data_IF_695956335420
#
_entry.id   IF_695956335420
#
_cell.length_a   1.000
_cell.length_b   1.000
_cell.length_c   1.000
_cell.angle_alpha   90.00
_cell.angle_beta   90.00
_cell.angle_gamma   90.00
#
_symmetry.space_group_name_H-M   'P 1'
#
loop_
_entity.id
_entity.type
_entity.pdbx_description
1 polymer ?
#
# COMPACT_ATOMS: atom_id res chain seq x y z
N UNK A 1 -16.29 -12.01 28.66
CA UNK A 1 -16.69 -11.71 27.45
C UNK A 1 -17.27 -12.99 26.48
N UNK A 2 -18.87 -12.82 25.71
CA UNK A 2 -19.14 -14.05 25.38
C UNK A 2 -18.45 -14.32 24.13
N UNK A 3 -18.14 -16.07 24.01
CA UNK A 3 -17.66 -16.61 22.80
C UNK A 3 -18.79 -16.96 21.71
N UNK A 4 -20.03 -17.43 22.22
CA UNK A 4 -20.88 -17.56 21.38
C UNK A 4 -21.62 -17.22 19.63
N UNK A 5 -21.06 -15.77 19.84
CA UNK A 5 -21.43 -14.80 18.62
C UNK A 5 -19.91 -15.20 17.60
N UNK A 6 -19.23 -15.65 18.59
CA UNK A 6 -17.92 -15.88 17.27
C UNK A 6 -17.77 -17.35 16.70
N UNK A 7 -18.27 -18.13 17.90
CA UNK A 7 -18.70 -19.31 17.15
C UNK A 7 -19.24 -19.78 16.55
N UNK A 8 -20.93 -18.70 16.45
CA UNK A 8 -21.62 -18.96 15.23
C UNK A 8 -21.47 -18.24 14.05
N UNK A 9 -20.18 -17.27 13.84
CA UNK A 9 -19.91 -16.82 12.32
C UNK A 9 -18.61 -17.85 12.24
N UNK A 10 -17.71 -18.19 12.82
CA UNK A 10 -16.85 -19.01 12.51
C UNK A 10 -17.14 -20.71 12.40
N UNK A 11 -18.43 -20.89 12.25
CA UNK A 11 -18.95 -22.05 12.53
C UNK A 11 -18.07 -23.23 13.88
N UNK A 12 -17.98 -22.63 14.43
CA UNK A 12 -17.33 -23.25 15.69
C UNK A 12 -17.84 -23.41 16.99
N UNK A 13 -17.09 -24.27 17.84
CA UNK A 13 -17.90 -24.78 19.41
C UNK A 13 -16.97 -24.80 20.53
N UNK A 14 -15.65 -23.92 20.54
CA UNK A 14 -15.29 -23.68 21.51
C UNK A 14 -15.90 -22.79 22.76
N UNK A 15 -15.43 -23.44 24.11
CA UNK A 15 -15.91 -23.85 25.29
C UNK A 15 -16.02 -21.63 25.71
N UNK A 16 -14.57 -21.04 25.71
CA UNK A 16 -13.78 -20.34 25.83
C UNK A 16 -13.25 -19.51 24.60
N UNK A 17 -12.24 -18.58 24.87
CA UNK A 17 -10.91 -17.91 23.66
C UNK A 17 -9.85 -18.40 23.88
N UNK A 18 -9.51 -19.25 25.33
CA UNK A 18 -8.18 -19.66 25.39
C UNK A 18 -8.26 -21.09 24.63
N UNK A 19 -9.35 -21.82 24.05
CA UNK A 19 -9.43 -22.74 22.98
C UNK A 19 -8.79 -22.36 22.06
N UNK A 20 -8.93 -21.34 21.23
CA UNK A 20 -8.83 -20.94 19.94
C UNK A 20 -7.15 -20.85 19.44
N UNK A 21 -6.40 -21.54 18.98
CA UNK A 21 -5.44 -21.53 18.58
C UNK A 21 -4.96 -21.18 17.05
N UNK A 22 -4.50 -19.67 16.79
CA UNK A 22 -4.59 -19.31 15.31
C UNK A 22 -3.33 -19.91 14.66
N UNK A 23 -2.67 -21.36 15.39
CA UNK A 23 -2.01 -22.83 14.77
C UNK A 23 -3.20 -23.38 14.09
N UNK A 24 -4.03 -23.78 14.40
CA UNK A 24 -5.34 -24.82 14.15
C UNK A 24 -5.62 -24.67 12.61
N UNK A 25 -4.79 -25.02 11.47
CA UNK A 25 -5.19 -25.18 10.22
C UNK A 25 -6.52 -25.84 9.58
N UNK A 26 -7.02 -26.13 10.45
CA UNK A 26 -8.17 -26.87 10.00
C UNK A 26 -9.49 -25.73 10.43
N UNK A 27 -8.87 -24.61 10.84
CA UNK A 27 -9.93 -23.39 11.28
C UNK A 27 -8.87 -22.16 10.58
N UNK A 28 -8.17 -22.16 10.66
CA UNK A 28 -7.42 -20.97 10.31
C UNK A 28 -6.76 -21.95 8.49
N UNK A 29 -7.38 -21.95 7.76
CA UNK A 29 -6.53 -22.23 6.51
C UNK A 29 -5.67 -20.94 5.75
N UNK A 30 -4.46 -20.83 5.30
CA UNK A 30 -3.39 -20.10 4.98
C UNK A 30 -2.73 -20.80 3.75
N UNK A 31 -3.37 -21.96 3.74
CA UNK A 31 -2.32 -22.18 2.55
C UNK A 31 -2.68 -21.76 1.37
N UNK A 32 -3.84 -20.83 1.28
CA UNK A 32 -4.25 -20.51 0.05
C UNK A 32 -4.29 -18.33 0.19
N UNK A 33 -3.41 -18.31 0.43
CA UNK A 33 -3.49 -16.25 0.77
C UNK A 33 -3.90 -15.57 -0.94
N UNK A 34 -3.60 -15.95 -1.86
CA UNK A 34 -4.37 -15.26 -3.24
C UNK A 34 -5.73 -15.41 -3.81
N UNK A 35 -7.03 -16.15 -2.70
CA UNK A 35 -8.32 -15.96 -2.72
C UNK A 35 -8.77 -14.76 -2.88
N UNK A 36 -10.01 -13.99 -3.20
CA UNK A 36 -10.45 -12.87 -2.99
C UNK A 36 -10.88 -12.63 -1.77
N UNK A 37 -11.52 -13.91 -1.50
CA UNK A 37 -12.10 -14.52 -0.02
C UNK A 37 -11.84 -14.91 1.03
N UNK A 38 -11.47 -15.15 1.95
CA UNK A 38 -10.98 -15.75 3.34
C UNK A 38 -12.15 -16.59 4.12
N UNK A 39 -11.96 -17.67 4.68
CA UNK A 39 -12.57 -18.22 5.70
C UNK A 39 -12.63 -16.75 6.58
N UNK A 40 -13.77 -16.97 7.20
CA UNK A 40 -14.19 -16.19 8.15
C UNK A 40 -13.45 -15.76 9.76
N UNK A 41 -12.78 -17.05 10.09
CA UNK A 41 -11.80 -16.90 11.27
C UNK A 41 -10.00 -16.32 10.66
N UNK A 42 -9.83 -16.49 9.57
CA UNK A 42 -8.46 -16.61 8.78
C UNK A 42 -8.76 -14.70 8.41
N UNK A 43 -9.96 -14.12 7.81
CA UNK A 43 -10.25 -12.55 7.90
C UNK A 43 -9.75 -12.00 9.05
N UNK A 44 -10.34 -12.38 10.08
CA UNK A 44 -10.48 -11.77 11.56
C UNK A 44 -9.33 -11.91 12.40
N UNK A 45 -8.54 -12.84 11.84
CA UNK A 45 -7.09 -13.33 12.33
C UNK A 45 -6.18 -12.09 11.31
N UNK A 46 -6.38 -12.11 10.26
CA UNK A 46 -5.61 -11.14 9.43
C UNK A 46 -6.12 -9.57 9.90
N UNK A 47 -7.20 -9.35 10.36
CA UNK A 47 -7.09 -7.81 10.83
C UNK A 47 -6.99 -7.70 12.17
N UNK A 48 -6.96 -8.87 13.11
CA UNK A 48 -6.30 -8.54 14.46
C UNK A 48 -4.81 -8.81 14.64
N UNK A 49 -3.89 -9.09 13.16
CA UNK A 49 -2.88 -8.93 13.15
C UNK A 49 -2.17 -7.19 12.53
N UNK A 50 -3.78 -6.64 11.92
CA UNK A 50 -3.16 -5.46 11.28
C UNK A 50 -3.32 -4.53 12.30
N UNK A 51 -4.72 -4.28 13.46
CA UNK A 51 -4.76 -3.79 14.45
C UNK A 51 -3.85 -3.84 15.63
N UNK A 52 -2.88 -5.25 15.98
CA UNK A 52 -1.93 -5.32 16.72
C UNK A 52 -0.74 -4.36 16.11
N UNK A 53 -0.29 -4.61 15.11
CA UNK A 53 1.05 -4.05 14.40
C UNK A 53 0.63 -2.28 14.57
N UNK A 54 -1.05 -1.71 14.28
CA UNK A 54 -1.32 -0.19 14.02
C UNK A 54 -1.13 0.39 15.49
N UNK A 55 -1.62 -0.74 16.75
CA UNK A 55 -1.51 -0.60 17.83
C UNK A 55 -0.12 -0.29 18.31
N UNK A 56 0.94 -1.01 17.74
CA UNK A 56 2.29 -0.99 18.22
C UNK A 56 2.97 0.26 17.81
N UNK A 57 3.03 1.05 16.59
CA UNK A 57 3.22 1.78 16.08
C UNK A 57 2.78 3.03 16.47
N UNK A 58 1.41 3.22 17.10
CA UNK A 58 1.08 4.15 17.64
C UNK A 58 1.69 4.51 18.83
N UNK A 59 1.82 3.58 19.48
CA UNK A 59 2.47 3.75 20.89
C UNK A 59 3.93 4.17 21.14
N UNK A 60 4.92 3.66 19.51
CA UNK A 60 5.76 4.18 19.27
C UNK A 60 5.97 5.60 18.83
N UNK A 61 4.54 5.72 18.14
CA UNK A 61 4.53 7.18 17.43
C UNK A 61 4.36 8.19 18.98
N UNK A 62 3.61 7.57 20.01
CA UNK A 62 3.71 8.73 20.57
C UNK A 62 4.72 8.91 21.55
N UNK A 63 5.76 7.78 21.98
CA UNK A 63 6.72 8.05 22.51
C UNK A 63 8.11 9.36 21.84
N UNK A 64 7.76 8.84 20.64
CA UNK A 64 8.97 10.07 19.59
C UNK A 64 8.70 11.17 19.84
N UNK A 65 6.75 11.61 19.23
CA UNK A 65 6.11 12.84 19.51
C UNK A 65 6.59 13.63 20.96
N UNK A 66 6.84 13.06 21.66
CA UNK A 66 7.70 13.47 23.25
C UNK A 66 8.69 14.33 23.25
N UNK A 67 9.60 13.83 22.03
CA UNK A 67 11.16 14.06 21.92
C UNK A 67 10.94 14.89 20.63
N UNK A 68 10.18 14.76 19.71
CA UNK A 68 10.08 15.62 18.01
C UNK A 68 8.50 15.88 18.07
N UNK A 69 7.92 16.50 18.70
CA UNK A 69 6.62 17.17 18.29
C UNK A 69 6.30 17.55 16.70
N UNK A 70 7.07 17.89 16.06
CA UNK A 70 7.06 18.56 14.54
C UNK A 70 7.49 17.00 13.80
N UNK A 71 7.56 15.75 14.09
CA UNK A 71 7.73 14.69 13.45
C UNK A 71 6.37 14.03 12.48
N UNK A 72 6.27 13.73 11.51
CA UNK A 72 5.25 13.35 10.81
C UNK A 72 5.32 11.41 10.78
N UNK A 73 4.73 10.98 10.42
CA UNK A 73 4.77 9.27 10.20
C UNK A 73 3.54 9.00 8.99
N UNK A 74 4.57 8.27 7.86
CA UNK A 74 3.90 8.10 6.85
C UNK A 74 4.03 6.15 6.82
N UNK A 75 3.32 5.98 6.80
CA UNK A 75 2.94 4.27 6.27
C UNK A 75 2.88 4.05 4.46
N UNK A 76 3.17 3.31 4.26
CA UNK A 76 2.99 2.50 2.78
C UNK A 76 2.37 1.52 2.82
N UNK A 77 1.16 1.65 2.06
CA UNK A 77 0.28 0.28 1.32
C UNK A 77 0.86 0.08 -0.21
N UNK A 78 1.25 -1.59 -0.50
CA UNK A 78 2.29 -2.47 -1.64
C UNK A 78 1.27 -1.69 -2.76
N UNK A 79 -0.18 -1.59 -2.92
CA UNK A 79 -1.33 -1.57 -3.99
C UNK A 79 -2.46 -0.73 -3.45
N UNK A 80 -2.88 -0.36 -4.53
CA UNK A 80 -4.52 1.05 -4.07
C UNK A 80 -5.24 -0.30 -3.59
N UNK A 81 -6.34 0.21 -2.94
CA UNK A 81 -7.18 -0.32 -2.21
C UNK A 81 -7.98 -1.18 -3.24
N UNK A 82 -9.00 -2.31 -3.45
CA UNK A 82 -9.57 -2.88 -4.03
C UNK A 82 -9.30 -3.24 -5.58
N UNK A 83 -8.11 -2.31 -5.81
CA UNK A 83 -7.63 -2.64 -7.07
C UNK A 83 -7.37 -4.28 -8.07
N UNK A 84 -7.77 -5.26 -6.91
CA UNK A 84 -8.26 -6.74 -7.15
C UNK A 84 -8.00 -7.31 -8.44
N UNK A 85 -8.29 -7.66 -9.44
CA UNK A 85 -7.90 -8.11 -10.62
C UNK A 85 -7.37 -7.96 -11.60
N UNK A 86 -6.69 -6.55 -11.47
CA UNK A 86 -5.75 -5.64 -12.18
C UNK A 86 -4.50 -5.85 -11.46
N UNK A 87 -4.26 -6.52 -10.54
CA UNK A 87 -3.02 -6.49 -9.69
C UNK A 87 -3.10 -7.50 -8.73
N UNK A 88 -3.32 -8.88 -9.50
CA UNK A 88 -2.79 -9.94 -8.84
C UNK A 88 -2.34 -9.97 -7.43
N UNK A 89 -1.09 -9.45 -7.74
CA UNK A 89 -0.51 -9.51 -6.30
C UNK A 89 -0.92 -8.55 -4.89
N UNK A 90 -2.03 -7.79 -5.06
CA UNK A 90 -2.71 -7.00 -4.20
C UNK A 90 -3.50 -8.25 -3.24
N UNK A 91 -4.00 -9.22 -3.66
CA UNK A 91 -4.99 -10.05 -2.78
C UNK A 91 -3.93 -10.94 -1.89
N UNK A 92 -2.75 -11.20 -2.37
CA UNK A 92 -1.59 -11.91 -1.95
C UNK A 92 -0.83 -10.75 -1.15
N UNK A 93 -0.96 -9.48 -0.91
CA UNK A 93 -0.55 -8.65 0.22
C UNK A 93 -1.19 -8.47 1.40
N UNK A 94 -2.72 -8.44 0.93
CA UNK A 94 -3.79 -8.18 1.72
C UNK A 94 -3.68 -8.95 2.43
N UNK A 95 -3.69 -10.30 2.43
CA UNK A 95 -4.02 -11.28 2.98
C UNK A 95 -2.86 -12.14 3.88
N UNK A 96 -1.68 -11.98 3.26
CA UNK A 96 -0.31 -12.63 3.81
C UNK A 96 0.27 -11.81 4.64
N UNK A 97 0.55 -10.70 4.40
CA UNK A 97 0.92 -9.79 5.35
C UNK A 97 0.69 -8.79 5.65
N UNK A 98 -1.23 -8.69 5.74
CA UNK A 98 -1.99 -8.24 6.40
C UNK A 98 -2.01 -6.42 6.22
N UNK A 99 -1.95 -6.20 4.92
CA UNK A 99 -2.09 -4.80 4.24
C UNK A 99 -3.32 -4.13 4.10
N UNK A 100 -3.75 -4.20 5.22
CA UNK A 100 -5.21 -3.80 5.43
C UNK A 100 -5.07 -2.36 5.94
N UNK A 101 -5.72 -1.23 5.19
CA UNK A 101 -6.13 -0.03 5.85
C UNK A 101 -5.79 0.44 7.80
N UNK A 102 -6.71 -0.78 8.50
CA UNK A 102 -6.61 -0.67 9.81
C UNK A 102 -4.84 -0.72 10.46
N UNK A 103 -4.15 -1.22 9.84
CA UNK A 103 -2.61 -1.59 9.66
C UNK A 103 -1.86 -0.36 9.69
N UNK A 104 -2.42 0.68 9.03
CA UNK A 104 -2.03 1.66 9.24
C UNK A 104 -2.84 3.02 10.06
N UNK A 105 -3.41 2.73 10.70
CA UNK A 105 -4.34 4.17 11.20
C UNK A 105 -3.32 4.52 12.24
N UNK A 106 -2.09 4.49 12.63
CA UNK A 106 -1.52 5.05 13.36
C UNK A 106 -0.54 6.30 12.48
N UNK A 107 -0.69 5.75 11.00
CA UNK A 107 0.19 7.20 10.35
C UNK A 107 -0.95 8.45 9.93
N UNK A 108 0.15 9.51 9.73
CA UNK A 108 -0.53 10.90 9.94
C UNK A 108 -0.33 10.98 8.27
N UNK A 109 0.03 10.31 7.40
CA UNK A 109 -0.08 10.20 5.68
C UNK A 109 0.35 8.73 5.30
N UNK A 110 -0.84 8.37 4.24
CA UNK A 110 -0.61 6.85 3.53
C UNK A 110 0.04 7.25 2.20
N UNK A 111 1.53 6.52 2.38
CA UNK A 111 1.82 6.21 0.51
C UNK A 111 0.95 5.11 0.05
N UNK A 112 0.47 5.67 -1.15
CA UNK A 112 -0.15 4.25 -1.65
C UNK A 112 0.74 3.94 -3.21
N UNK A 113 1.41 2.69 -3.14
CA UNK A 113 2.39 2.06 -3.99
C UNK A 113 1.75 1.68 -5.29
N UNK A 114 1.98 2.75 -6.29
CA UNK A 114 1.02 2.67 -7.73
C UNK A 114 1.05 1.95 -8.73
N UNK A 115 0.35 0.95 -8.84
CA UNK A 115 0.41 0.08 -10.14
C UNK A 115 -0.41 0.51 -11.60
N UNK A 116 -0.74 1.71 -11.41
CA UNK A 116 -1.05 2.68 -12.53
C UNK A 116 -2.37 3.62 -12.21
N UNK A 117 -3.02 3.75 -12.92
CA UNK A 117 -4.02 4.87 -13.07
C UNK A 117 -4.97 4.76 -11.83
N UNK A 118 -5.34 5.80 -11.03
CA UNK A 118 -6.67 4.94 -10.26
C UNK A 118 -7.73 5.20 -10.81
N UNK A 119 -8.83 4.38 -10.77
CA UNK A 119 -10.08 4.02 -11.11
C UNK A 119 -11.19 4.44 -10.37
N UNK A 120 -12.48 4.68 -10.80
CA UNK A 120 -13.51 4.81 -9.82
C UNK A 120 -13.80 4.07 -8.77
N UNK A 121 -13.51 3.08 -8.68
CA UNK A 121 -14.17 2.09 -7.78
C UNK A 121 -13.20 2.28 -6.49
N UNK A 122 -11.68 2.64 -6.82
CA UNK A 122 -10.66 2.69 -6.08
C UNK A 122 -10.66 3.91 -5.29
N UNK A 123 -10.78 4.87 -5.86
CA UNK A 123 -11.22 5.99 -5.43
C UNK A 123 -12.07 6.08 -4.23
N UNK A 124 -13.31 5.60 -4.56
CA UNK A 124 -14.43 5.59 -3.64
C UNK A 124 -14.02 4.48 -2.36
N UNK A 125 -13.64 3.87 -2.13
CA UNK A 125 -12.12 3.38 -1.60
C UNK A 125 -11.23 3.79 -0.85
N UNK A 126 -10.68 5.31 -1.53
CA UNK A 126 -10.05 5.86 -1.09
C UNK A 126 -10.68 6.94 0.03
N UNK A 127 -11.95 7.43 -1.06
CA UNK A 127 -12.92 8.61 -0.20
C UNK A 127 -13.25 7.93 1.46
N UNK A 128 -14.07 6.84 1.37
CA UNK A 128 -14.22 6.15 2.51
C UNK A 128 -13.09 5.84 3.41
N UNK A 129 -11.88 5.71 3.11
CA UNK A 129 -11.07 5.83 4.21
C UNK A 129 -10.15 6.71 4.60
N UNK A 130 -10.22 7.66 3.72
CA UNK A 130 -9.86 9.35 4.10
C UNK A 130 -10.75 9.87 5.11
N UNK A 131 -12.14 9.39 4.81
CA UNK A 131 -13.40 9.64 5.78
C UNK A 131 -13.13 9.15 7.24
N UNK A 132 -12.69 7.93 7.27
CA UNK A 132 -12.58 7.15 8.39
C UNK A 132 -11.91 7.21 9.26
N UNK A 133 -10.26 7.54 8.69
CA UNK A 133 -8.91 8.02 9.19
C UNK A 133 -8.71 9.11 9.38
N UNK A 134 -9.37 10.20 8.73
CA UNK A 134 -8.84 11.60 8.32
C UNK A 134 -7.21 11.72 8.19
N UNK A 135 -7.00 11.28 6.96
CA UNK A 135 -5.48 10.88 6.46
C UNK A 135 -5.66 11.27 5.13
N UNK A 136 -4.42 11.91 4.85
CA UNK A 136 -4.14 12.36 3.81
C UNK A 136 -3.22 11.36 3.07
N UNK A 137 -3.48 11.22 1.58
CA UNK A 137 -3.55 10.07 0.72
C UNK A 137 -2.47 10.88 -0.26
N UNK A 138 -0.96 9.65 -0.56
CA UNK A 138 -0.25 10.05 -1.67
C UNK A 138 -0.23 9.31 -2.62
N UNK A 139 -0.22 9.15 -4.23
CA UNK A 139 -0.09 8.42 -4.87
C UNK A 139 1.49 8.09 -5.16
N UNK A 140 1.72 7.36 -4.91
CA UNK A 140 3.37 7.25 -5.65
C UNK A 140 3.50 6.11 -6.71
N UNK A 141 3.66 6.72 -7.89
CA UNK A 141 4.12 6.64 -8.92
C UNK A 141 5.06 5.69 -9.27
N UNK A 142 5.19 4.31 -9.76
CA UNK A 142 6.16 3.49 -10.23
C UNK A 142 7.18 4.08 -10.82
N UNK A 143 8.35 4.09 -11.04
CA UNK A 143 9.44 4.24 -12.09
C UNK A 143 9.61 2.75 -12.69
N UNK A 144 8.41 2.51 -13.33
CA UNK A 144 8.93 1.25 -13.84
C UNK A 144 9.94 0.93 -15.08
N UNK A 145 10.47 -0.25 -14.99
CA UNK A 145 11.11 -0.78 -16.25
C UNK A 145 10.21 -1.80 -17.14
N UNK A 146 9.50 -1.37 -17.93
CA UNK A 146 9.49 -1.84 -18.83
C UNK A 146 9.58 -1.48 -20.53
N UNK A 147 10.79 -0.62 -19.91
CA UNK A 147 11.72 -0.16 -21.26
C UNK A 147 11.53 0.54 -22.39
N UNK A 148 9.69 1.18 -22.31
CA UNK A 148 8.83 1.81 -23.02
C UNK A 148 8.09 3.01 -22.85
N UNK A 149 8.68 3.79 -22.60
CA UNK A 149 8.01 5.18 -22.66
C UNK A 149 6.64 5.22 -22.75
N UNK A 150 5.96 4.43 -23.80
CA UNK A 150 5.12 4.27 -24.27
C UNK A 150 3.44 3.39 -22.99
N UNK A 151 4.29 3.23 -21.97
CA UNK A 151 3.17 2.41 -21.31
C UNK A 151 2.92 3.05 -20.33
N UNK A 152 3.48 4.40 -20.01
CA UNK A 152 3.39 5.90 -19.00
C UNK A 152 2.14 6.13 -19.26
N UNK A 153 0.42 6.28 -18.43
CA UNK A 153 -0.30 7.30 -19.07
C UNK A 153 0.49 8.60 -19.19
N UNK A 154 0.17 9.52 -19.90
CA UNK A 154 0.90 11.00 -20.38
C UNK A 154 0.84 11.52 -18.73
N UNK A 155 2.26 11.99 -18.52
CA UNK A 155 2.44 12.78 -17.18
C UNK A 155 1.21 13.72 -17.09
N UNK A 156 0.47 14.33 -18.52
CA UNK A 156 -0.87 15.17 -17.92
C UNK A 156 -1.66 14.53 -17.36
N UNK A 157 -1.96 12.90 -17.55
CA UNK A 157 -3.06 12.17 -17.46
C UNK A 157 -2.79 11.66 -15.82
N UNK A 158 -1.65 11.25 -15.61
CA UNK A 158 -1.11 10.99 -14.62
C UNK A 158 -0.98 12.26 -13.63
N UNK A 159 -0.95 13.47 -13.63
CA UNK A 159 -1.31 14.22 -13.12
C UNK A 159 -2.72 14.83 -12.75
N UNK A 160 -3.41 14.62 -14.08
CA UNK A 160 -5.56 15.04 -13.56
C UNK A 160 -5.54 14.14 -12.80
N UNK A 161 -5.09 12.79 -12.41
CA UNK A 161 -5.60 11.14 -12.18
C UNK A 161 -5.25 11.50 -10.58
N UNK A 162 -3.97 12.03 -10.13
CA UNK A 162 -3.79 12.20 -9.08
C UNK A 162 -4.75 13.71 -8.25
N UNK A 163 -4.55 14.67 -9.01
CA UNK A 163 -5.39 15.62 -8.18
C UNK A 163 -6.93 15.44 -8.31
N UNK A 164 -7.46 14.48 -9.11
CA UNK A 164 -8.57 14.48 -9.09
C UNK A 164 -9.13 13.56 -8.01
N UNK A 165 -8.00 12.44 -7.37
CA UNK A 165 -8.59 11.29 -6.41
C UNK A 165 -7.88 11.45 -5.11
N UNK A 166 -6.20 12.06 -5.00
CA UNK A 166 -6.05 11.66 -3.84
C UNK A 166 -5.27 13.10 -3.50
N UNK A 167 -4.30 13.13 -2.14
CA UNK A 167 -4.16 14.66 -1.60
C UNK A 167 -2.64 15.42 -2.26
N UNK A 168 -2.07 14.03 -2.95
CA UNK A 168 -0.77 14.22 -3.46
C UNK A 168 0.04 13.16 -4.23
N UNK A 169 1.04 14.05 -5.36
CA UNK A 169 1.85 12.88 -6.09
C UNK A 169 3.38 12.80 -5.41
N UNK A 170 3.52 11.52 -5.54
CA UNK A 170 5.37 10.78 -5.04
C UNK A 170 5.43 10.34 -6.19
N UNK A 171 6.50 9.44 -6.18
CA UNK A 171 7.40 8.97 -7.00
C UNK A 171 7.79 7.81 -6.25
N UNK A 172 7.73 6.46 -6.65
CA UNK A 172 8.54 5.44 -6.21
C UNK A 172 9.09 4.71 -6.66
N UNK A 173 10.59 4.95 -6.52
CA UNK A 173 12.29 4.40 -6.78
C UNK A 173 12.56 3.49 -6.15
N UNK A 174 12.37 1.95 -5.95
CA UNK A 174 13.26 1.15 -5.07
C UNK A 174 14.03 0.02 -5.69
N UNK A 175 14.61 -0.63 -4.80
CA UNK A 175 15.65 -1.65 -4.97
C UNK A 175 15.19 -3.04 -5.25
N UNK A 176 14.22 -3.12 -5.39
CA UNK A 176 13.74 -4.34 -4.77
C UNK A 176 12.95 -5.02 -6.56
N UNK A 177 14.06 -5.37 -7.00
CA UNK A 177 13.63 -6.72 -7.93
C UNK A 177 13.06 -6.55 -9.19
N UNK A 178 12.01 -5.55 -9.80
CA UNK A 178 11.73 -4.98 -10.62
C UNK A 178 11.36 -3.82 -10.83
N UNK A 179 11.78 -2.96 -9.63
CA UNK A 179 11.47 -1.23 -10.18
C UNK A 179 12.39 -0.26 -10.55
N UNK A 180 12.84 0.28 -11.57
CA UNK A 180 13.99 1.17 -11.79
C UNK A 180 14.41 2.40 -10.38
N UNK A 181 16.09 2.47 -9.84
CA UNK A 181 16.33 3.13 -9.69
C UNK A 181 16.43 4.73 -10.09
N UNK A 182 15.55 5.85 -10.00
CA UNK A 182 16.26 6.80 -10.76
C UNK A 182 17.68 7.08 -10.25
N UNK A 183 19.00 6.84 -9.81
CA UNK A 183 19.95 6.61 -9.69
C UNK A 183 21.17 5.74 -10.72
N UNK A 184 21.93 5.97 -10.50
CA UNK A 184 22.95 5.22 -11.62
C UNK A 184 23.32 4.17 -10.87
N UNK A 185 23.55 2.92 -11.24
CA UNK A 185 23.70 1.71 -9.76
C UNK A 185 25.13 1.48 -10.90
N UNK A 186 26.38 1.48 -9.69
CA UNK A 186 27.60 0.84 -10.38
C UNK A 186 28.07 -0.50 -11.02
N UNK A 187 28.88 -0.61 -11.44
CA UNK A 187 28.88 -2.24 -12.30
C UNK A 187 29.04 -3.52 -11.33
N UNK A 188 28.22 -4.28 -11.13
CA UNK A 188 27.88 -5.12 -10.38
C UNK A 188 27.33 -4.98 -9.20
N UNK A 189 26.54 -3.58 -9.26
CA UNK A 189 25.78 -3.31 -8.00
C UNK A 189 24.17 -3.98 -8.72
N UNK A 190 23.33 -4.09 -7.83
CA UNK A 190 21.77 -4.92 -8.49
C UNK A 190 22.07 -5.68 -9.19
N UNK A 191 20.45 -6.59 -9.37
CA UNK A 191 20.36 -7.12 -10.82
C UNK A 191 20.63 -6.50 -12.24
N UNK A 192 21.23 -7.34 -12.81
CA UNK A 192 21.45 -6.86 -14.48
C UNK A 192 20.32 -6.38 -15.53
N UNK A 193 19.00 -6.82 -15.17
CA UNK A 193 17.87 -5.87 -16.16
C UNK A 193 17.49 -5.00 -15.71
N UNK A 194 17.76 -4.36 -14.31
CA UNK A 194 17.39 -3.84 -13.62
C UNK A 194 18.38 -2.29 -12.88
N UNK A 195 19.57 -2.52 -14.44
CA UNK A 195 20.63 -1.57 -14.09
C UNK A 195 20.43 -0.17 -14.76
N UNK A 196 20.29 0.75 -13.97
CA UNK A 196 19.99 1.94 -14.33
C UNK A 196 21.79 2.66 -15.22
N UNK A 197 22.15 3.09 -16.05
CA UNK A 197 22.90 3.76 -16.65
C UNK A 197 22.66 5.14 -16.50
N UNK A 198 23.53 5.85 -17.01
CA UNK A 198 23.69 7.82 -16.65
C UNK A 198 22.51 7.84 -17.68
N UNK A 199 21.91 7.45 -18.71
CA UNK A 199 20.82 7.81 -20.35
C UNK A 199 20.12 7.29 -19.32
N UNK A 200 19.81 6.40 -18.85
CA UNK A 200 18.19 5.87 -18.42
C UNK A 200 17.72 6.76 -16.93
N UNK A 201 18.97 7.41 -16.16
CA UNK A 201 18.34 8.34 -15.30
C UNK A 201 18.18 9.54 -15.33
N UNK A 202 18.88 10.07 -16.59
CA UNK A 202 18.58 10.84 -16.98
C UNK A 202 17.44 11.53 -17.45
N UNK A 203 17.22 10.40 -18.07
CA UNK A 203 15.51 9.97 -18.78
C UNK A 203 14.48 10.27 -17.66
N UNK A 204 14.39 9.24 -16.76
CA UNK A 204 13.73 9.11 -15.98
C UNK A 204 13.69 10.27 -14.82
N UNK A 205 14.84 10.76 -14.61
CA UNK A 205 15.02 12.47 -13.85
C UNK A 205 14.26 13.61 -14.79
N UNK A 206 14.16 13.90 -15.92
CA UNK A 206 13.73 14.50 -17.10
C UNK A 206 11.67 14.53 -17.48
N UNK A 207 11.62 12.83 -17.18
CA UNK A 207 10.26 12.54 -17.09
C UNK A 207 9.71 12.81 -15.98
N UNK A 208 10.11 13.11 -14.64
CA UNK A 208 10.09 12.73 -12.88
C UNK A 208 9.63 14.87 -13.00
N UNK A 209 10.75 15.41 -13.91
CA UNK A 209 10.65 16.99 -13.89
C UNK A 209 9.42 17.37 -14.78
N UNK A 210 9.07 16.96 -15.67
CA UNK A 210 8.25 17.53 -16.75
C UNK A 210 6.70 16.76 -15.96
N UNK A 211 6.37 15.60 -15.36
CA UNK A 211 5.28 15.24 -14.13
C UNK A 211 5.43 16.44 -12.97
N UNK A 212 6.43 16.36 -12.64
CA UNK A 212 6.06 17.47 -10.95
C UNK A 212 5.95 19.24 -11.82
N UNK A 213 6.29 19.47 -12.91
CA UNK A 213 5.88 20.84 -13.30
C UNK A 213 4.68 21.01 -13.87
N UNK A 214 3.75 20.06 -14.69
CA UNK A 214 2.64 19.46 -14.91
C UNK A 214 1.46 19.70 -13.74
N UNK A 215 1.66 18.60 -12.81
CA UNK A 215 1.29 18.44 -11.06
C UNK A 215 0.68 20.14 -10.72
N UNK A 216 2.39 20.55 -10.88
CA UNK A 216 1.87 22.08 -9.97
C UNK A 216 1.25 23.11 -10.56
N UNK A 217 1.03 22.60 -12.35
CA UNK A 217 0.54 23.68 -12.56
C UNK A 217 -1.05 23.53 -12.88
N UNK A 218 -1.41 22.58 -12.59
CA UNK A 218 -2.84 22.06 -12.39
C UNK A 218 -3.31 22.32 -11.14
N UNK A 219 -2.31 22.13 -9.99
CA UNK A 219 -2.52 22.48 -8.61
C UNK A 219 -2.91 23.96 -8.05
N UNK A 220 -2.11 24.64 -8.50
CA UNK A 220 -2.80 25.91 -8.71
C UNK A 220 -3.66 26.51 -9.34
N UNK A 221 -4.71 25.50 -10.18
CA UNK A 221 -6.10 26.55 -11.06
C UNK A 221 -6.82 26.25 -10.04
#
# INVERSE_FOLDING_TARGET
KNIDPLNSEWGTSYKDFSEIDPRDTAIFDYSNMRRFTQPKPVEDHILFRAELCSSAFADIKKELLKKYPDMYFMAELPYQFDCGRRCGDYVGYKWQYAALPEMIAYADMLLIRSSGDVTLDEYESIREFKKKFKMDVILTHRTHTHGNPSQFSDYEDIAKNTLEYVDGLGIYSWNEMVDCHTAVNAEGVGAVPFRVDEEKSAEMAGYIEKLNKEYVKLFKK
#
